data_IF_597672109811
#
_entry.id   IF_597672109811
#
_cell.length_a   1.000
_cell.length_b   1.000
_cell.length_c   1.000
_cell.angle_alpha   90.00
_cell.angle_beta   90.00
_cell.angle_gamma   90.00
#
_symmetry.space_group_name_H-M   'P 1'
#
loop_
_entity.id
_entity.type
_entity.pdbx_description
1 polymer ?
#
# COMPACT_ATOMS: atom_id res chain seq x y z
N UNK A 1 -38.67 -55.03 21.00
CA UNK A 1 -37.34 -54.42 20.24
C UNK A 1 -37.53 -53.42 19.16
N UNK A 2 -37.59 -52.11 19.74
CA UNK A 2 -37.89 -50.79 19.40
C UNK A 2 -36.45 -50.12 18.72
N UNK A 3 -36.70 -49.94 16.93
CA UNK A 3 -35.32 -49.51 16.28
C UNK A 3 -35.41 -47.99 16.56
N UNK A 4 -33.93 -47.75 17.29
CA UNK A 4 -33.70 -46.25 17.22
C UNK A 4 -33.38 -45.47 16.31
N UNK A 5 -33.50 -44.61 15.09
CA UNK A 5 -32.77 -44.49 13.83
C UNK A 5 -31.79 -42.77 14.70
N UNK A 6 -30.78 -42.97 14.27
CA UNK A 6 -29.77 -42.01 14.72
C UNK A 6 -30.32 -41.30 13.86
N UNK A 7 -30.57 -39.68 14.22
CA UNK A 7 -30.48 -38.24 12.96
C UNK A 7 -29.11 -38.39 12.98
N UNK A 8 -28.15 -38.02 12.11
CA UNK A 8 -26.87 -36.99 11.60
C UNK A 8 -27.45 -35.71 11.66
N UNK A 9 -26.87 -35.06 12.77
CA UNK A 9 -27.00 -33.72 12.32
C UNK A 9 -26.13 -33.13 11.62
N UNK A 10 -25.96 -32.47 10.67
CA UNK A 10 -25.02 -31.51 10.12
C UNK A 10 -24.79 -30.24 10.04
N UNK A 11 -24.11 -29.73 10.69
CA UNK A 11 -24.15 -28.79 11.17
C UNK A 11 -23.15 -27.87 10.13
N UNK A 12 -23.87 -27.15 9.31
CA UNK A 12 -23.58 -26.15 8.21
C UNK A 12 -22.40 -24.68 9.48
N UNK A 13 -21.32 -25.27 9.34
CA UNK A 13 -20.84 -23.97 9.52
C UNK A 13 -21.17 -22.80 8.54
N UNK A 14 -22.00 -22.36 8.12
CA UNK A 14 -21.58 -20.70 7.68
C UNK A 14 -20.37 -20.04 7.74
N UNK A 15 -19.52 -20.49 6.93
CA UNK A 15 -18.11 -19.88 6.63
C UNK A 15 -18.59 -18.21 6.01
N UNK A 16 -18.32 -17.15 7.14
CA UNK A 16 -18.81 -15.99 6.69
C UNK A 16 -17.36 -15.61 6.31
N UNK A 17 -17.11 -15.02 4.85
CA UNK A 17 -16.32 -14.55 4.51
C UNK A 17 -16.05 -13.52 5.21
N UNK A 18 -15.65 -12.64 6.55
CA UNK A 18 -15.23 -11.85 7.51
C UNK A 18 -13.74 -11.66 6.78
N UNK A 19 -13.44 -9.90 6.33
CA UNK A 19 -12.38 -9.76 5.50
C UNK A 19 -11.12 -9.98 6.54
N UNK A 20 -10.61 -11.38 5.97
CA UNK A 20 -9.39 -12.26 6.50
C UNK A 20 -8.47 -10.84 7.97
N UNK A 21 -8.91 -11.20 8.83
CA UNK A 21 -7.47 -10.20 9.63
C UNK A 21 -6.78 -10.66 9.53
N UNK A 22 -5.27 -9.75 9.29
CA UNK A 22 -3.99 -9.96 9.09
C UNK A 22 -3.21 -11.08 10.48
N UNK A 23 -2.93 -12.15 9.17
CA UNK A 23 -3.18 -13.30 9.98
C UNK A 23 -1.42 -13.98 9.73
N UNK A 24 -0.39 -14.22 10.40
CA UNK A 24 0.61 -14.54 10.52
C UNK A 24 1.77 -13.79 10.05
N UNK A 25 2.82 -13.18 10.78
CA UNK A 25 3.86 -12.57 10.80
C UNK A 25 4.21 -10.77 10.81
N UNK A 26 4.72 -10.16 11.77
CA UNK A 26 4.67 -8.94 11.80
C UNK A 26 5.57 -8.19 10.96
N UNK A 27 4.36 -7.73 9.40
CA UNK A 27 5.24 -6.93 8.59
C UNK A 27 5.26 -5.26 8.52
N UNK A 28 5.76 -4.98 7.46
CA UNK A 28 5.61 -3.42 6.82
C UNK A 28 5.22 -3.30 5.73
N UNK A 29 4.15 -2.08 5.56
CA UNK A 29 3.53 -1.64 4.48
C UNK A 29 4.30 -0.47 4.08
N UNK A 30 4.96 -0.40 2.98
CA UNK A 30 5.86 0.62 2.32
C UNK A 30 5.25 0.99 1.17
N UNK A 31 4.03 2.52 1.81
CA UNK A 31 3.65 3.12 0.95
C UNK A 31 4.32 4.26 0.23
N UNK A 32 4.28 4.02 -1.49
CA UNK A 32 5.03 5.10 -2.01
C UNK A 32 3.78 6.12 -2.96
N UNK A 33 4.18 7.26 -2.96
CA UNK A 33 3.40 7.90 -3.32
C UNK A 33 3.47 8.74 -4.72
N UNK A 34 3.00 9.28 -5.46
CA UNK A 34 3.32 9.87 -7.41
C UNK A 34 2.98 11.39 -6.77
N UNK A 35 3.81 11.82 -6.69
CA UNK A 35 4.17 13.65 -6.11
C UNK A 35 3.07 14.07 -7.51
N UNK A 36 2.63 13.55 -8.55
CA UNK A 36 2.08 14.31 -9.71
C UNK A 36 0.32 14.28 -9.66
N UNK A 37 0.23 13.19 -8.93
CA UNK A 37 -1.42 13.17 -8.44
C UNK A 37 -1.36 13.38 -6.96
N UNK A 38 -0.49 13.84 -6.25
CA UNK A 38 -0.60 15.01 -5.00
C UNK A 38 -1.05 16.01 -5.50
N UNK A 39 -0.17 16.63 -6.17
CA UNK A 39 -0.27 18.42 -6.93
C UNK A 39 -1.30 18.36 -7.68
N UNK A 40 -1.99 17.29 -8.45
CA UNK A 40 -2.89 17.70 -9.15
C UNK A 40 -4.38 17.47 -8.91
N UNK A 41 -4.46 17.18 -7.43
CA UNK A 41 -5.78 17.09 -6.88
C UNK A 41 -5.93 18.47 -6.32
N UNK A 42 -7.54 18.22 -5.74
CA UNK A 42 -8.02 19.62 -5.75
C UNK A 42 -7.77 20.88 -4.54
N UNK A 43 -7.24 20.15 -3.65
CA UNK A 43 -6.29 20.89 -2.64
C UNK A 43 -4.55 21.31 -3.21
N UNK A 44 -4.38 21.14 -4.33
CA UNK A 44 -2.73 21.36 -5.00
C UNK A 44 -2.02 20.86 -4.09
N UNK A 45 -0.43 21.39 -4.37
CA UNK A 45 0.59 20.82 -2.98
C UNK A 45 1.34 22.50 -3.03
N UNK A 46 2.14 21.89 -2.17
CA UNK A 46 3.56 22.97 -1.75
C UNK A 46 4.65 22.45 -1.92
N UNK A 47 5.88 22.29 -2.50
CA UNK A 47 7.37 22.63 -2.91
C UNK A 47 7.71 22.55 -1.50
N UNK A 48 8.83 21.54 -1.13
CA UNK A 48 9.62 21.71 0.00
C UNK A 48 10.27 23.16 -0.21
N UNK A 49 11.17 23.72 0.55
CA UNK A 49 11.85 24.90 1.05
C UNK A 49 13.18 24.62 -0.14
N UNK A 50 13.71 23.41 -0.45
CA UNK A 50 14.72 23.17 -1.23
C UNK A 50 14.12 22.98 -2.63
N UNK A 51 13.18 23.28 -3.10
CA UNK A 51 12.69 23.34 -4.13
C UNK A 51 12.03 22.16 -4.62
N UNK A 52 11.46 21.97 -6.35
CA UNK A 52 10.65 20.72 -6.13
C UNK A 52 11.26 19.88 -6.26
N UNK A 53 10.45 18.41 -5.57
CA UNK A 53 11.10 17.41 -5.55
C UNK A 53 11.64 16.83 -6.77
N UNK A 54 12.06 15.60 -7.19
CA UNK A 54 12.53 14.61 -7.98
C UNK A 54 11.02 14.01 -8.74
N UNK A 55 11.09 13.94 -10.00
CA UNK A 55 9.82 13.29 -10.88
C UNK A 55 10.11 11.68 -10.40
N UNK A 56 10.01 10.99 -9.15
CA UNK A 56 9.90 9.62 -8.65
C UNK A 56 8.88 9.58 -7.34
N UNK A 57 8.34 8.44 -7.29
CA UNK A 57 7.54 7.74 -6.39
C UNK A 57 8.17 8.45 -4.87
N UNK A 58 7.83 8.69 -4.14
CA UNK A 58 8.57 8.99 -2.97
C UNK A 58 7.91 8.20 -1.61
N UNK A 59 8.47 7.94 -0.90
CA UNK A 59 8.12 7.55 0.73
C UNK A 59 7.11 8.11 1.07
N UNK A 60 5.48 7.81 1.02
CA UNK A 60 4.84 8.14 1.79
C UNK A 60 4.52 7.91 3.61
N UNK A 61 4.93 6.74 3.85
CA UNK A 61 4.78 5.97 5.19
C UNK A 61 5.45 4.93 4.64
N UNK A 62 6.04 4.23 6.30
CA UNK A 62 6.13 2.95 6.13
C UNK A 62 5.40 2.24 7.43
N UNK A 63 4.32 1.15 7.43
CA UNK A 63 3.25 0.98 8.40
C UNK A 63 3.20 -0.21 8.97
N UNK A 64 3.64 -0.89 9.92
CA UNK A 64 3.75 -1.55 10.40
C UNK A 64 2.33 -2.38 11.08
N UNK A 65 2.11 -3.51 10.59
CA UNK A 65 0.36 -4.27 11.39
C UNK A 65 1.06 -5.00 11.86
N UNK A 66 0.10 -5.79 13.19
CA UNK A 66 0.04 -6.23 14.07
C UNK A 66 -0.71 -6.74 14.77
N UNK A 67 -1.05 -7.56 15.51
CA UNK A 67 -2.04 -8.74 15.73
C UNK A 67 -3.26 -7.93 16.85
N UNK A 68 -4.52 -7.70 16.34
CA UNK A 68 -5.81 -7.56 17.10
C UNK A 68 -5.84 -6.41 16.96
N UNK A 69 -5.16 -5.31 16.33
CA UNK A 69 -5.99 -4.01 15.92
C UNK A 69 -5.65 -3.28 14.56
N UNK A 70 -6.77 -2.29 14.32
CA UNK A 70 -6.33 -1.35 13.37
C UNK A 70 -5.17 -0.91 13.29
N UNK A 71 -4.79 -0.73 11.94
CA UNK A 71 -3.25 0.01 11.77
C UNK A 71 -2.59 0.77 13.22
N UNK A 72 -2.17 -0.05 13.75
CA UNK A 72 -1.86 0.96 15.01
C UNK A 72 -1.24 2.34 15.07
N UNK A 73 -1.68 3.41 15.68
CA UNK A 73 -1.72 5.11 15.32
C UNK A 73 -0.94 4.91 16.42
N UNK A 74 -0.18 5.74 16.79
CA UNK A 74 -0.01 6.89 18.08
C UNK A 74 0.32 5.95 19.33
N UNK A 75 1.35 4.80 18.94
CA UNK A 75 2.07 4.05 19.96
C UNK A 75 2.79 4.91 21.09
N UNK A 76 3.15 5.73 20.74
CA UNK A 76 4.04 7.33 21.97
C UNK A 76 3.51 8.56 21.08
N UNK A 77 2.56 9.39 22.36
CA UNK A 77 1.64 10.57 21.15
C UNK A 77 2.75 11.65 21.81
N UNK A 78 4.04 11.54 22.10
CA UNK A 78 4.95 12.80 22.29
C UNK A 78 5.73 13.87 20.50
N UNK A 79 5.41 12.73 19.70
CA UNK A 79 6.10 13.38 18.42
C UNK A 79 4.60 13.44 17.21
N UNK A 80 5.46 14.06 16.11
CA UNK A 80 4.03 14.94 15.54
C UNK A 80 4.19 14.63 14.01
N UNK A 81 5.19 13.22 13.88
CA UNK A 81 5.43 12.61 12.26
C UNK A 81 4.91 11.61 12.17
N UNK A 82 5.18 10.87 10.57
CA UNK A 82 4.41 9.69 10.37
C UNK A 82 5.29 8.59 11.05
N UNK A 83 6.55 9.13 11.41
CA UNK A 83 6.90 8.32 12.53
C UNK A 83 6.47 7.98 13.71
N UNK A 84 5.30 9.24 14.46
CA UNK A 84 4.67 8.74 15.88
C UNK A 84 3.53 8.35 15.24
N UNK A 85 3.48 8.68 14.35
CA UNK A 85 2.12 7.91 13.77
C UNK A 85 2.27 6.11 14.12
N UNK A 86 2.94 5.44 12.91
CA UNK A 86 2.91 4.31 12.77
C UNK A 86 4.36 3.73 13.04
N UNK A 87 6.01 4.46 13.27
CA UNK A 87 7.04 4.14 13.25
C UNK A 87 7.24 4.19 15.24
N UNK A 88 6.63 4.73 15.70
CA UNK A 88 6.41 4.20 17.45
C UNK A 88 5.58 2.73 17.51
N UNK A 89 4.93 2.17 16.74
CA UNK A 89 4.20 0.78 16.51
C UNK A 89 5.12 0.10 16.17
N UNK A 90 6.32 0.58 15.59
CA UNK A 90 7.26 -0.53 14.85
C UNK A 90 8.13 -1.50 16.29
N UNK A 91 8.33 -1.15 17.32
CA UNK A 91 8.96 -1.64 17.78
C UNK A 91 11.16 -0.80 17.58
N UNK A 92 10.90 -0.54 16.41
CA UNK A 92 12.33 0.31 15.90
C UNK A 92 12.82 1.19 16.63
N UNK A 93 13.85 1.46 16.69
CA UNK A 93 14.74 2.92 17.08
C UNK A 93 14.34 3.87 15.71
N UNK A 94 13.97 5.29 16.09
CA UNK A 94 13.70 6.10 14.88
C UNK A 94 14.75 5.84 13.52
N UNK A 95 16.40 5.64 13.22
CA UNK A 95 17.21 5.70 12.89
C UNK A 95 16.55 4.49 11.96
N UNK A 96 16.62 3.05 12.66
CA UNK A 96 16.14 2.03 12.16
C UNK A 96 14.69 1.76 11.59
N UNK A 97 13.84 2.72 11.72
CA UNK A 97 12.65 2.71 10.84
C UNK A 97 12.73 3.53 9.48
N UNK A 98 13.65 4.35 9.69
CA UNK A 98 13.93 5.21 8.25
C UNK A 98 14.60 4.66 7.64
N UNK A 99 15.63 3.81 7.98
CA UNK A 99 16.35 2.74 7.47
C UNK A 99 15.78 1.76 6.46
N UNK A 100 15.00 1.12 7.56
CA UNK A 100 14.23 0.24 6.64
C UNK A 100 13.60 0.75 5.41
N UNK A 101 12.78 1.88 5.60
CA UNK A 101 11.96 2.42 5.25
C UNK A 101 12.87 2.75 3.19
N UNK A 102 14.05 3.11 3.54
CA UNK A 102 14.69 3.73 2.73
C UNK A 102 16.00 1.91 1.82
N UNK A 103 15.74 1.15 2.58
CA UNK A 103 16.22 -0.39 2.13
C UNK A 103 15.17 -0.96 1.17
N UNK A 104 13.78 -0.87 1.56
CA UNK A 104 13.08 -1.28 0.85
C UNK A 104 12.59 -0.48 -0.44
N UNK A 105 12.39 0.69 0.25
CA UNK A 105 12.11 1.87 -1.43
C UNK A 105 13.85 1.02 -2.35
N UNK A 106 15.01 1.55 -2.42
CA UNK A 106 15.73 0.62 -3.11
C UNK A 106 15.56 -0.63 -4.01
N UNK A 107 14.55 -1.21 -3.34
CA UNK A 107 14.74 -2.57 -3.92
C UNK A 107 13.75 -2.49 -5.08
N UNK A 108 12.82 -1.28 -4.91
CA UNK A 108 11.53 -0.97 -4.98
C UNK A 108 11.57 -0.12 -6.30
N UNK A 109 12.31 -0.04 -7.97
CA UNK A 109 12.21 1.18 -8.52
C UNK A 109 10.91 1.74 -9.39
N UNK A 110 9.81 1.56 -8.95
CA UNK A 110 8.15 1.50 -9.67
C UNK A 110 8.46 2.81 -10.84
N UNK A 111 9.24 3.63 -10.74
CA UNK A 111 8.83 4.39 -12.19
C UNK A 111 9.92 3.82 -12.63
N UNK A 112 11.01 3.30 -12.83
CA UNK A 112 12.01 3.02 -13.83
C UNK A 112 10.97 1.54 -14.65
N UNK A 113 10.72 0.62 -13.99
CA UNK A 113 9.41 -0.51 -14.07
C UNK A 113 8.46 -0.42 -14.86
N UNK A 114 7.43 1.31 -14.31
CA UNK A 114 6.44 1.21 -15.63
C UNK A 114 6.95 2.61 -16.56
N UNK A 115 8.13 2.78 -16.78
CA UNK A 115 8.70 3.70 -17.90
C UNK A 115 9.17 2.33 -18.98
N UNK A 116 10.09 1.35 -18.37
CA UNK A 116 10.02 -0.09 -19.52
C UNK A 116 9.12 -0.42 -19.70
N UNK A 117 7.75 -0.62 -19.42
CA UNK A 117 6.76 -1.34 -19.73
C UNK A 117 5.93 -0.06 -20.77
N UNK A 118 6.69 0.76 -20.87
CA UNK A 118 5.86 2.26 -21.96
C UNK A 118 4.62 2.86 -21.25
N UNK A 119 4.49 2.63 -19.48
CA UNK A 119 3.72 3.16 -18.69
C UNK A 119 4.04 4.50 -17.96
N UNK A 120 4.04 5.90 -18.77
CA UNK A 120 4.54 6.81 -18.65
C UNK A 120 4.08 7.89 -17.89
N UNK A 121 4.42 8.94 -17.07
CA UNK A 121 3.66 9.77 -16.32
C UNK A 121 3.38 10.80 -17.39
N UNK A 122 2.70 10.87 -18.15
CA UNK A 122 2.44 11.71 -19.34
C UNK A 122 0.91 12.44 -19.38
N UNK A 123 0.10 11.39 -17.98
CA UNK A 123 -1.18 11.89 -18.53
C UNK A 123 -2.63 11.19 -18.99
N UNK A 124 -1.72 10.11 -19.66
CA UNK A 124 -2.67 9.07 -20.32
C UNK A 124 -3.36 8.22 -19.26
N UNK A 125 -4.16 7.20 -19.82
CA UNK A 125 -4.90 5.97 -18.83
C UNK A 125 -4.15 4.67 -19.75
N UNK A 126 -4.19 3.54 -18.32
CA UNK A 126 -3.74 2.57 -17.95
C UNK A 126 -4.81 1.70 -17.58
N UNK A 127 -4.97 0.29 -18.01
CA UNK A 127 -5.30 -0.79 -17.30
C UNK A 127 -5.19 -0.87 -16.01
N UNK A 128 -5.70 -0.93 -15.26
CA UNK A 128 -5.31 -0.97 -13.66
C UNK A 128 -4.58 -2.21 -13.07
N UNK A 129 -5.77 -3.37 -13.42
CA UNK A 129 -5.46 -4.37 -13.37
C UNK A 129 -4.24 -5.28 -14.28
N UNK A 130 -4.93 -5.35 -15.58
CA UNK A 130 -3.86 -6.14 -16.54
C UNK A 130 -2.66 -5.65 -16.76
N UNK A 131 -2.26 -4.33 -16.57
CA UNK A 131 -1.36 -3.17 -17.56
C UNK A 131 -0.52 -2.68 -16.00
N UNK A 132 -0.93 -2.65 -15.13
CA UNK A 132 -0.20 -1.10 -14.09
C UNK A 132 0.70 -2.57 -13.09
N UNK A 133 -0.87 -3.18 -12.25
CA UNK A 133 -0.77 -4.02 -11.31
C UNK A 133 0.37 -4.88 -11.59
N UNK A 134 -0.08 -5.99 -12.89
CA UNK A 134 0.34 -6.87 -13.38
C UNK A 134 2.17 -6.72 -13.48
N UNK A 135 2.41 -5.47 -14.37
CA UNK A 135 3.66 -4.90 -14.64
C UNK A 135 4.14 -4.64 -12.93
N UNK A 136 3.82 -4.29 -12.17
CA UNK A 136 4.88 -4.12 -11.10
C UNK A 136 4.53 -5.16 -10.60
N UNK A 137 3.46 -6.38 -10.23
CA UNK A 137 3.98 -7.43 -10.23
C UNK A 137 4.85 -8.68 -10.49
N UNK A 138 5.44 -8.29 -12.18
CA UNK A 138 6.02 -9.12 -12.67
C UNK A 138 7.66 -8.63 -11.91
N UNK A 139 7.82 -6.90 -11.72
CA UNK A 139 9.13 -6.75 -11.16
C UNK A 139 9.25 -6.54 -10.07
N UNK A 140 8.01 -6.52 -8.78
CA UNK A 140 8.76 -6.66 -7.33
C UNK A 140 8.34 -8.51 -7.18
N UNK A 141 8.06 -9.17 -7.93
CA UNK A 141 7.64 -10.25 -7.20
C UNK A 141 6.01 -10.97 -6.96
N UNK A 142 5.41 -9.76 -6.19
CA UNK A 142 4.07 -9.59 -5.45
C UNK A 142 3.46 -8.62 -5.73
N UNK A 143 2.22 -9.14 -5.71
CA UNK A 143 0.84 -8.38 -5.91
C UNK A 143 1.29 -6.92 -5.09
N UNK A 144 1.58 -5.59 -6.08
CA UNK A 144 1.02 -3.97 -5.34
C UNK A 144 -0.43 -4.36 -4.96
N UNK A 145 -0.36 -3.10 -3.74
CA UNK A 145 -1.90 -2.50 -3.77
C UNK A 145 -1.66 -1.04 -4.65
N UNK A 146 -2.71 -0.82 -5.39
CA UNK A 146 -2.73 0.15 -5.33
C UNK A 146 -3.67 1.49 -5.20
N UNK A 147 -3.95 2.42 -4.78
CA UNK A 147 -4.56 3.54 -3.97
C UNK A 147 -4.93 4.88 -5.14
N UNK A 148 -5.43 5.58 -5.30
CA UNK A 148 -6.27 6.15 -6.23
C UNK A 148 -6.38 7.32 -5.62
N UNK A 149 -6.82 8.31 -6.25
CA UNK A 149 -7.57 9.69 -5.48
C UNK A 149 -7.87 10.27 -6.97
N UNK A 150 -8.55 11.37 -6.51
CA UNK A 150 -9.25 12.06 -7.62
C UNK A 150 -8.39 13.85 -8.05
N UNK A 151 -8.14 13.93 -9.41
CA UNK A 151 -7.50 15.00 -9.75
C UNK A 151 -8.58 16.47 -10.05
N UNK A 152 -8.41 17.07 -10.67
CA UNK A 152 -8.89 18.64 -10.43
C UNK A 152 -10.52 18.24 -11.50
N UNK A 153 -10.41 17.72 -11.87
CA UNK A 153 -11.23 17.25 -13.51
C UNK A 153 -12.34 15.75 -13.24
N UNK A 154 -12.07 15.25 -12.22
CA UNK A 154 -12.59 14.64 -11.73
C UNK A 154 -12.36 13.28 -11.63
N UNK A 155 -10.84 12.89 -12.53
CA UNK A 155 -10.52 11.50 -13.16
C UNK A 155 -9.83 10.47 -11.85
N UNK A 156 -9.79 9.63 -11.84
CA UNK A 156 -9.85 8.81 -11.33
C UNK A 156 -7.60 8.25 -11.66
N UNK A 157 -6.55 8.68 -11.12
CA UNK A 157 -5.71 8.99 -11.11
C UNK A 157 -4.76 7.77 -9.92
N UNK A 158 -3.72 7.36 -10.42
CA UNK A 158 -2.33 6.18 -9.84
C UNK A 158 -1.70 7.07 -8.85
N UNK A 159 -2.35 7.03 -7.42
CA UNK A 159 -1.56 7.90 -6.28
C UNK A 159 -0.82 7.21 -5.36
N UNK A 160 -1.23 6.19 -4.85
CA UNK A 160 -0.08 5.52 -3.57
C UNK A 160 -0.20 3.97 -4.67
N UNK A 161 1.38 3.78 -4.18
CA UNK A 161 1.90 2.30 -4.22
C UNK A 161 2.37 1.83 -3.03
N UNK A 162 1.72 0.69 -2.74
CA UNK A 162 1.68 -0.50 -1.34
C UNK A 162 2.06 -1.68 -2.16
N UNK A 163 3.69 -1.80 -1.59
CA UNK A 163 4.09 -3.16 -1.24
C UNK A 163 4.53 -3.44 0.17
N UNK A 164 4.79 -4.80 0.24
CA UNK A 164 4.78 -5.30 2.04
C UNK A 164 6.60 -5.55 1.89
N UNK A 165 7.24 -5.01 2.74
CA UNK A 165 7.77 -6.00 3.50
C UNK A 165 8.31 -6.53 4.68
N UNK A 166 9.60 -7.85 5.13
CA UNK A 166 9.20 -8.15 6.32
C UNK A 166 10.11 -7.28 7.25
N UNK A 167 9.50 -7.23 8.30
CA UNK A 167 9.80 -6.45 9.74
C UNK A 167 10.38 -5.90 9.81
N UNK A 168 11.82 -6.37 9.47
CA UNK A 168 13.37 -5.60 9.53
C UNK A 168 13.67 -4.94 8.26
N UNK A 169 12.82 -4.66 7.42
CA UNK A 169 12.62 -4.02 6.24
C UNK A 169 14.00 -4.57 5.46
N UNK A 170 14.18 -5.59 5.24
CA UNK A 170 15.67 -5.97 4.29
C UNK A 170 14.95 -7.12 3.49
N UNK A 171 13.86 -7.80 2.98
CA UNK A 171 12.97 -8.20 2.23
C UNK A 171 11.65 -7.32 1.61
N UNK A 172 11.32 -7.27 0.34
CA UNK A 172 10.29 -7.74 -0.15
C UNK A 172 9.61 -9.18 -0.10
N UNK A 173 8.40 -8.83 0.92
CA UNK A 173 7.22 -10.38 0.63
C UNK A 173 6.03 -10.04 0.01
N UNK A 174 5.49 -11.15 0.22
CA UNK A 174 3.82 -11.15 -0.25
C UNK A 174 3.09 -10.46 0.82
N UNK A 175 2.18 -9.81 0.52
CA UNK A 175 1.15 -8.85 1.34
C UNK A 175 0.02 -10.07 2.00
N UNK A 176 0.10 -10.36 3.01
CA UNK A 176 -0.56 -11.11 3.97
C UNK A 176 -2.28 -10.70 3.86
N UNK A 177 -2.36 -9.12 3.41
CA UNK A 177 -3.31 -8.59 3.42
C UNK A 177 -3.21 -7.09 2.79
N UNK A 178 -4.50 -6.67 1.88
CA UNK A 178 -4.47 -4.86 1.91
C UNK A 178 -5.27 -4.13 2.75
N UNK A 179 -4.17 -2.91 3.10
CA UNK A 179 -5.64 -2.54 3.89
C UNK A 179 -6.45 -1.86 2.96
N UNK A 180 -7.73 -1.79 3.68
CA UNK A 180 -9.33 -1.69 2.98
C UNK A 180 -9.62 0.13 3.09
N UNK A 181 -10.16 0.39 2.14
CA UNK A 181 -10.82 1.84 2.60
C UNK A 181 -9.90 3.14 2.21
N UNK A 182 -8.77 2.92 1.39
CA UNK A 182 -7.73 3.94 0.67
C UNK A 182 -7.76 4.14 -0.29
N UNK A 183 -9.17 4.39 -0.74
CA UNK A 183 -9.42 4.99 -2.41
C UNK A 183 -9.29 3.77 -3.62
N UNK A 184 -9.99 3.33 -3.86
CA UNK A 184 -10.68 2.60 -5.17
C UNK A 184 -10.06 3.25 -6.27
N UNK A 185 -9.27 2.44 -6.96
CA UNK A 185 -9.01 2.33 -8.41
C UNK A 185 -10.39 2.44 -9.48
N UNK A 186 -10.73 3.28 -10.50
CA UNK A 186 -10.94 2.40 -11.41
C UNK A 186 -10.65 1.25 -12.47
N UNK A 187 -11.16 0.69 -13.39
CA UNK A 187 -10.50 0.36 -14.08
C UNK A 187 -9.27 0.63 -15.08
N UNK A 188 -9.39 1.72 -15.26
CA UNK A 188 -8.24 2.48 -16.12
C UNK A 188 -8.20 3.60 -14.98
N UNK A 189 -7.08 4.21 -15.03
CA UNK A 189 -6.46 4.79 -14.09
C UNK A 189 -5.30 5.70 -14.43
N UNK A 190 -5.66 7.36 -14.86
CA UNK A 190 -4.48 8.08 -15.18
C UNK A 190 -3.45 8.43 -14.45
N UNK A 191 -2.01 8.02 -15.49
CA UNK A 191 -0.72 8.48 -14.49
C UNK A 191 -0.42 9.83 -14.83
N UNK A 192 -0.55 11.17 -13.99
CA UNK A 192 -0.15 12.64 -14.57
C UNK A 192 1.29 12.49 -14.25
N UNK A 193 1.48 13.59 -15.08
CA UNK A 193 2.78 14.03 -14.81
C UNK A 193 3.14 15.17 -13.85
N UNK A 194 4.54 15.20 -13.38
CA UNK A 194 4.97 15.53 -12.45
C UNK A 194 5.87 16.90 -12.62
#
# INVERSE_FOLDING_TARGET
>A
MKSMSTVSILTIFAISLSPLPCFAGDFLYLVLQWPGSYCSAKHGCCFPNNGKPAKDFTIAGLWPCYLYATIPQFCNSHIHLNLAKHGTCSGLNQLDYFEAALRLKKQVNLLKTLNNAGIQPNGRFYETGAVVEETIRKAVGYMPGLWCNEDKSGNRQLYQVVVCGDFAGNRIIDCPGMPTGKGECAASIKFPPF
#
